data_IF_358635786362
#
_entry.id   IF_358635786362
#
_cell.length_a   1.000
_cell.length_b   1.000
_cell.length_c   1.000
_cell.angle_alpha   90.00
_cell.angle_beta   90.00
_cell.angle_gamma   90.00
#
_symmetry.space_group_name_H-M   'P 1'
#
loop_
_entity.id
_entity.type
_entity.pdbx_description
1 polymer ?
#
# COMPACT_ATOMS: atom_id res chain seq x y z
N UNK A 1 41.43 -33.80 21.53
CA UNK A 1 40.01 -33.31 20.92
C UNK A 1 39.58 -32.48 20.08
N UNK A 2 39.92 -33.38 18.72
CA UNK A 2 39.60 -32.71 17.46
C UNK A 2 38.14 -32.84 17.25
N UNK A 3 37.28 -31.56 16.87
CA UNK A 3 36.09 -31.38 16.59
C UNK A 3 35.78 -31.80 15.19
N UNK A 4 35.38 -33.13 14.81
CA UNK A 4 35.44 -33.50 13.34
C UNK A 4 34.67 -32.54 12.82
N UNK A 5 35.25 -32.70 11.76
CA UNK A 5 34.31 -31.40 10.12
C UNK A 5 32.92 -31.55 9.80
N UNK A 6 32.84 -32.96 10.47
CA UNK A 6 31.43 -33.05 10.01
C UNK A 6 30.08 -32.42 11.61
N UNK A 7 30.48 -32.30 12.41
CA UNK A 7 29.91 -32.08 13.60
C UNK A 7 29.95 -30.26 13.58
N UNK A 8 30.62 -29.35 12.91
CA UNK A 8 31.01 -28.63 12.77
C UNK A 8 29.87 -27.48 11.17
N UNK A 9 29.85 -28.53 10.11
CA UNK A 9 28.69 -28.33 9.30
C UNK A 9 27.33 -28.42 9.71
N UNK A 10 27.29 -29.65 11.10
CA UNK A 10 26.06 -30.10 11.39
C UNK A 10 25.47 -28.51 12.41
N UNK A 11 26.31 -28.22 12.72
CA UNK A 11 26.04 -26.77 14.02
C UNK A 11 25.78 -25.55 13.05
N UNK A 12 26.40 -25.47 12.01
CA UNK A 12 26.17 -24.41 11.14
C UNK A 12 25.08 -24.27 10.36
N UNK A 13 24.71 -25.52 9.41
CA UNK A 13 23.32 -25.51 8.96
C UNK A 13 21.96 -25.64 10.33
N UNK A 14 22.49 -26.17 11.27
CA UNK A 14 21.59 -26.01 12.59
C UNK A 14 21.16 -24.61 12.55
N UNK A 15 22.24 -23.46 12.41
CA UNK A 15 22.05 -22.08 12.99
C UNK A 15 21.39 -21.65 11.94
N UNK A 16 21.70 -21.85 10.41
CA UNK A 16 21.10 -21.32 9.07
C UNK A 16 19.63 -21.38 9.26
N UNK A 17 19.34 -22.60 9.74
CA UNK A 17 17.77 -22.90 9.40
C UNK A 17 16.86 -22.36 11.02
N UNK A 18 17.78 -22.15 11.61
CA UNK A 18 16.93 -21.25 12.93
C UNK A 18 17.21 -20.03 12.49
N UNK A 19 17.96 -19.14 12.32
CA UNK A 19 17.87 -17.66 11.52
C UNK A 19 17.27 -18.02 10.54
N UNK A 20 17.03 -18.37 9.46
CA UNK A 20 15.71 -18.11 8.16
C UNK A 20 14.71 -18.81 8.87
N UNK A 21 14.18 -19.38 9.54
CA UNK A 21 13.05 -19.75 10.50
C UNK A 21 12.28 -18.68 11.17
N UNK A 22 13.34 -17.96 12.31
CA UNK A 22 13.36 -17.09 12.77
C UNK A 22 12.87 -15.86 11.96
N UNK A 23 13.23 -15.26 10.88
CA UNK A 23 13.18 -14.29 10.05
C UNK A 23 11.92 -14.42 9.51
N UNK A 24 11.70 -15.98 8.77
CA UNK A 24 10.51 -16.40 8.28
C UNK A 24 8.99 -16.11 9.30
N UNK A 25 9.00 -16.38 10.32
CA UNK A 25 8.19 -16.67 11.75
C UNK A 25 8.02 -14.88 11.84
N UNK A 26 9.33 -14.31 11.51
CA UNK A 26 9.07 -12.59 11.86
C UNK A 26 8.31 -11.81 11.26
N UNK A 27 8.94 -12.60 9.59
CA UNK A 27 8.31 -11.46 9.14
C UNK A 27 6.20 -12.42 9.01
N UNK A 28 6.01 -13.18 8.74
CA UNK A 28 4.74 -14.14 8.66
C UNK A 28 4.14 -13.85 9.93
N UNK A 29 4.95 -13.26 11.21
CA UNK A 29 4.10 -13.01 12.25
C UNK A 29 3.88 -11.55 12.44
N UNK A 30 4.91 -10.51 11.81
CA UNK A 30 4.44 -9.47 11.70
C UNK A 30 3.60 -8.87 10.38
N UNK A 31 3.30 -9.90 9.57
CA UNK A 31 2.25 -10.09 8.24
C UNK A 31 0.92 -10.23 9.30
N UNK A 32 0.96 -11.01 10.79
CA UNK A 32 -0.32 -11.34 11.33
C UNK A 32 -0.54 -10.97 12.56
N UNK A 33 -0.12 -10.21 12.99
CA UNK A 33 0.02 -9.64 14.00
C UNK A 33 -1.13 -8.40 14.20
N UNK A 34 -2.37 -8.73 14.55
CA UNK A 34 -3.54 -8.08 14.78
C UNK A 34 -3.07 -7.38 16.01
N UNK A 35 -1.90 -6.66 15.81
CA UNK A 35 -1.72 -5.02 16.57
C UNK A 35 -3.19 -4.19 16.12
N UNK A 36 -4.31 -4.02 16.96
CA UNK A 36 -5.33 -3.60 17.50
C UNK A 36 -5.74 -2.02 16.23
N UNK A 37 -5.41 -2.16 14.95
CA UNK A 37 -5.93 -1.63 13.83
C UNK A 37 -7.28 -2.20 13.27
N UNK A 38 -8.01 -2.55 13.83
CA UNK A 38 -9.40 -2.20 13.55
C UNK A 38 -9.22 -0.80 12.26
N UNK A 39 -9.30 -0.72 11.02
CA UNK A 39 -8.99 0.55 10.79
C UNK A 39 -9.97 1.44 10.81
N UNK A 40 -9.40 2.77 11.35
CA UNK A 40 -10.96 3.47 10.94
C UNK A 40 -11.90 3.95 10.14
N UNK A 41 -10.88 3.17 8.71
CA UNK A 41 -11.75 3.10 7.37
C UNK A 41 -12.45 1.67 7.21
N UNK A 42 -12.62 0.89 8.01
CA UNK A 42 -13.61 0.06 7.99
C UNK A 42 -14.76 0.31 8.95
N UNK A 43 -14.52 1.10 9.47
CA UNK A 43 -15.45 1.82 10.28
C UNK A 43 -16.62 2.77 9.35
N UNK A 44 -15.86 3.58 8.94
CA UNK A 44 -16.60 4.43 7.75
C UNK A 44 -17.52 3.96 6.93
N UNK A 45 -16.48 2.86 6.48
CA UNK A 45 -17.72 2.35 5.08
C UNK A 45 -18.84 1.72 5.63
N UNK A 46 -18.79 1.08 6.92
CA UNK A 46 -20.09 0.73 7.89
C UNK A 46 -20.87 1.47 7.94
N UNK A 47 -20.34 2.56 8.36
CA UNK A 47 -21.20 3.67 8.59
C UNK A 47 -21.79 4.77 7.69
N UNK A 48 -21.21 4.31 6.47
CA UNK A 48 -21.62 4.52 5.02
C UNK A 48 -23.18 3.95 4.74
N UNK A 49 -23.27 3.23 5.23
CA UNK A 49 -23.75 1.70 4.97
C UNK A 49 -25.40 2.05 5.71
N UNK A 50 -25.00 2.42 6.64
CA UNK A 50 -26.10 2.72 7.69
C UNK A 50 -27.35 3.74 7.33
N UNK A 51 -28.47 3.13 6.91
CA UNK A 51 -29.30 4.78 6.51
C UNK A 51 -30.07 5.21 7.69
N UNK A 52 -29.36 6.32 8.16
CA UNK A 52 -29.51 7.13 8.89
C UNK A 52 -29.08 8.37 8.59
N UNK A 53 -29.90 8.96 8.67
CA UNK A 53 -30.62 10.78 8.29
C UNK A 53 -29.38 11.79 7.91
N UNK A 54 -29.05 11.54 7.13
CA UNK A 54 -27.75 12.56 6.82
C UNK A 54 -28.63 14.08 6.04
N UNK A 55 -28.33 14.63 7.18
CA UNK A 55 -28.31 16.43 6.79
C UNK A 55 -27.61 16.77 5.71
N UNK A 56 -27.96 17.42 4.66
CA UNK A 56 -27.06 17.88 3.55
C UNK A 56 -26.69 19.30 4.18
N UNK A 57 -25.74 19.01 5.19
CA UNK A 57 -25.42 20.38 6.26
C UNK A 57 -24.30 21.08 4.73
N UNK A 58 -25.09 22.02 4.18
CA UNK A 58 -24.03 23.05 3.37
C UNK A 58 -22.87 22.76 2.62
N UNK A 59 -23.13 22.65 1.63
CA UNK A 59 -21.64 23.02 0.18
C UNK A 59 -21.05 24.09 0.54
N UNK A 60 -19.46 23.14 1.32
CA UNK A 60 -18.69 23.77 1.28
C UNK A 60 -17.99 23.71 0.19
N UNK A 61 -17.76 25.33 -0.75
CA UNK A 61 -17.41 25.26 -1.51
C UNK A 61 -15.66 25.84 -1.16
N UNK A 62 -15.22 24.84 -0.48
CA UNK A 62 -13.45 24.90 0.17
C UNK A 62 -12.77 25.14 -1.48
N UNK A 63 -12.87 26.47 -1.73
CA UNK A 63 -11.76 26.86 -2.40
C UNK A 63 -10.79 25.52 -2.95
N UNK A 64 -10.42 25.21 -3.65
CA UNK A 64 -9.68 23.92 -3.79
C UNK A 64 -7.95 24.11 -3.04
N UNK A 65 -7.72 23.92 -1.72
CA UNK A 65 -6.31 23.75 -1.50
C UNK A 65 -5.23 23.55 -2.70
N UNK A 66 -4.62 24.29 -3.24
CA UNK A 66 -3.54 23.82 -4.23
C UNK A 66 -2.31 24.29 -3.40
N UNK A 67 -1.60 23.00 -3.24
CA UNK A 67 -0.19 22.53 -2.41
C UNK A 67 1.36 22.13 -3.59
N UNK A 68 1.73 22.98 -3.26
CA UNK A 68 3.34 22.65 -3.52
C UNK A 68 4.15 22.23 -3.11
N UNK A 69 4.43 21.21 -3.43
CA UNK A 69 5.88 20.66 -2.98
C UNK A 69 7.02 21.08 -2.93
N UNK A 70 7.92 20.91 -1.94
CA UNK A 70 9.00 21.44 -1.96
C UNK A 70 10.09 21.36 -3.34
N UNK A 71 9.89 20.47 -4.81
CA UNK A 71 9.87 20.12 -6.03
C UNK A 71 9.35 21.12 -6.65
N UNK A 72 8.73 22.32 -6.42
CA UNK A 72 7.58 22.87 -7.23
C UNK A 72 6.48 22.20 -7.75
N UNK A 73 6.42 20.80 -7.28
CA UNK A 73 4.73 20.38 -8.20
C UNK A 73 3.78 20.78 -7.36
N UNK A 74 3.16 21.49 -7.90
CA UNK A 74 1.67 22.04 -7.73
C UNK A 74 0.39 21.01 -8.05
N UNK A 75 -0.35 21.26 -6.49
CA UNK A 75 -0.99 19.71 -6.29
C UNK A 75 -2.44 20.35 -6.31
N UNK A 76 -3.51 19.49 -6.10
CA UNK A 76 -5.09 20.03 -5.26
C UNK A 76 -4.57 18.96 -4.29
N UNK A 77 -4.79 19.38 -2.69
CA UNK A 77 -4.70 18.67 -1.62
C UNK A 77 -6.31 17.40 -1.63
N UNK A 78 -5.69 16.57 -1.16
CA UNK A 78 -7.01 15.41 -1.00
C UNK A 78 -7.66 16.11 0.14
N UNK A 79 -8.60 15.43 0.01
CA UNK A 79 -9.90 15.28 1.63
C UNK A 79 -10.15 14.18 1.97
N UNK A 80 -9.66 14.19 2.82
CA UNK A 80 -9.67 12.96 3.43
C UNK A 80 -10.85 12.68 4.11
N UNK A 81 -12.06 13.26 4.42
CA UNK A 81 -13.11 12.78 4.76
C UNK A 81 -13.96 12.84 3.69
N UNK A 82 -13.55 13.04 2.59
CA UNK A 82 -14.34 12.93 1.14
C UNK A 82 -13.53 11.86 0.38
N UNK A 83 -14.14 10.61 0.06
CA UNK A 83 -13.66 9.55 -0.98
C UNK A 83 -13.54 10.11 -2.39
N UNK A 84 -12.18 10.32 -3.18
CA UNK A 84 -12.99 10.54 -4.00
C UNK A 84 -14.09 9.27 -5.21
N UNK A 85 -13.54 7.88 -4.65
CA UNK A 85 -14.37 7.19 -4.98
C UNK A 85 -15.44 6.56 -4.02
N UNK A 86 -16.37 6.32 -4.26
CA UNK A 86 -17.22 5.79 -3.12
C UNK A 86 -18.22 4.15 -3.93
N UNK A 87 -18.29 4.14 -5.19
CA UNK A 87 -19.13 3.36 -5.87
C UNK A 87 -18.28 2.32 -6.17
N UNK A 88 -16.42 1.84 -5.88
CA UNK A 88 -15.61 1.24 -5.99
C UNK A 88 -15.21 1.35 -5.10
N UNK A 89 -14.06 -0.16 -4.90
CA UNK A 89 -13.48 -0.48 -3.83
C UNK A 89 -12.00 0.02 -4.39
N UNK A 90 -11.15 0.73 -3.82
CA UNK A 90 -9.97 1.40 -4.01
C UNK A 90 -8.64 1.08 -3.35
N UNK A 91 -9.31 -0.20 -2.10
CA UNK A 91 -7.47 -0.78 -1.54
C UNK A 91 -8.36 -2.31 -1.25
N UNK A 92 -7.53 -2.69 -1.23
CA UNK A 92 -7.57 -4.20 -1.14
C UNK A 92 -7.20 -4.61 0.61
N UNK A 93 -7.82 -5.91 1.11
CA UNK A 93 -7.76 -6.10 2.62
C UNK A 93 -6.02 -5.96 3.12
N UNK A 94 -4.94 -6.40 1.85
CA UNK A 94 -3.60 -6.30 2.55
C UNK A 94 -2.96 -5.19 2.33
N UNK A 95 -3.88 -3.72 1.63
CA UNK A 95 -3.73 -2.37 2.10
C UNK A 95 -2.78 -2.13 0.50
N UNK A 96 -3.28 -3.18 -0.29
CA UNK A 96 -2.37 -2.62 -1.98
C UNK A 96 -3.30 -1.54 -2.08
N UNK A 97 -3.21 -0.40 -3.02
CA UNK A 97 -4.19 0.11 -3.62
C UNK A 97 -4.20 -0.11 -5.37
N UNK A 98 -5.71 0.02 -5.36
CA UNK A 98 -6.33 -0.49 -6.79
C UNK A 98 -6.40 0.84 -7.50
N UNK A 99 -5.87 0.50 -8.67
CA UNK A 99 -5.84 2.22 -9.46
C UNK A 99 -7.28 1.80 -10.17
N UNK A 100 -7.64 3.03 -10.37
CA UNK A 100 -8.73 2.99 -11.09
C UNK A 100 -8.41 5.20 -11.41
N UNK A 101 -9.66 5.16 -12.60
CA UNK A 101 -9.57 6.75 -13.07
C UNK A 101 -10.24 7.39 -11.68
N UNK A 102 -9.41 8.74 -11.78
CA UNK A 102 -9.21 9.63 -10.06
C UNK A 102 -9.12 9.14 -8.85
N UNK A 103 -7.98 7.53 -8.80
CA UNK A 103 -7.45 7.36 -7.71
C UNK A 103 -6.04 8.10 -7.23
N UNK A 104 -5.29 8.51 -8.47
CA UNK A 104 -4.17 8.86 -9.29
C UNK A 104 -4.01 10.44 -9.37
N UNK A 105 -3.05 11.39 -9.39
CA UNK A 105 -2.85 12.12 -10.26
C UNK A 105 -1.48 11.57 -10.94
N UNK A 106 -1.73 11.91 -12.59
CA UNK A 106 -0.55 11.23 -13.00
C UNK A 106 0.88 12.90 -13.59
N UNK A 107 0.71 13.84 -12.92
CA UNK A 107 1.24 14.73 -13.10
C UNK A 107 2.03 14.64 -11.94
N UNK A 108 1.80 14.21 -10.71
CA UNK A 108 2.41 13.85 -9.40
C UNK A 108 3.48 12.42 -10.01
N UNK A 109 2.63 11.41 -10.26
CA UNK A 109 3.49 9.81 -10.51
C UNK A 109 4.56 10.47 -11.28
N UNK A 110 4.74 11.44 -12.57
CA UNK A 110 5.24 11.71 -13.54
C UNK A 110 6.54 12.19 -12.96
N UNK A 111 6.26 13.71 -11.40
CA UNK A 111 7.23 14.37 -11.37
C UNK A 111 7.99 13.15 -10.09
N UNK A 112 7.55 12.37 -9.77
CA UNK A 112 8.13 11.61 -9.22
C UNK A 112 9.32 10.63 -9.58
N UNK A 113 8.40 9.79 -11.17
CA UNK A 113 8.91 8.82 -11.94
C UNK A 113 10.20 9.00 -12.74
N UNK A 114 10.16 10.19 -13.28
CA UNK A 114 10.72 10.50 -14.55
C UNK A 114 12.41 11.07 -14.37
N UNK A 115 12.51 12.03 -13.29
CA UNK A 115 13.92 11.76 -12.62
C UNK A 115 14.72 10.60 -12.48
N UNK A 116 13.88 9.53 -11.98
CA UNK A 116 14.36 8.26 -11.88
C UNK A 116 15.16 7.74 -13.10
N UNK A 117 14.63 7.94 -13.84
CA UNK A 117 15.58 7.36 -15.41
C UNK A 117 14.79 5.80 -14.97
N UNK A 118 13.97 5.48 -14.68
CA UNK A 118 13.06 4.00 -14.76
C UNK A 118 12.68 3.59 -16.38
N UNK A 119 12.93 2.09 -16.44
CA UNK A 119 12.40 1.52 -17.76
C UNK A 119 11.44 0.39 -17.47
N UNK A 120 10.40 1.01 -18.63
CA UNK A 120 9.74 -0.19 -17.92
C UNK A 120 9.45 -1.62 -18.74
N UNK A 121 9.76 -2.40 -18.70
CA UNK A 121 9.58 -3.92 -19.59
C UNK A 121 8.08 -4.10 -20.02
N UNK A 122 8.27 -4.30 -21.44
CA UNK A 122 6.75 -4.82 -21.29
C UNK A 122 7.03 -6.51 -22.66
N UNK A 123 6.54 -7.40 -21.90
CA UNK A 123 6.24 -8.45 -22.58
C UNK A 123 5.61 -8.92 -23.06
N UNK A 124 5.31 -9.31 -24.42
CA UNK A 124 4.03 -9.80 -25.52
C UNK A 124 4.52 -10.68 -25.87
N UNK A 125 3.13 -11.73 -25.98
CA UNK A 125 3.40 -12.96 -26.45
C UNK A 125 2.47 -13.28 -27.67
N UNK A 126 2.74 -13.69 -29.24
CA UNK A 126 1.88 -13.71 -30.08
C UNK A 126 2.52 -15.00 -30.60
N UNK A 127 1.26 -16.00 -30.23
CA UNK A 127 1.12 -17.35 -30.54
C UNK A 127 0.38 -17.67 -31.61
N UNK A 128 0.59 -18.04 -32.90
CA UNK A 128 -0.32 -18.62 -33.96
C UNK A 128 -1.69 -18.00 -33.78
N UNK A 129 -2.80 -18.68 -34.78
CA UNK A 129 -3.93 -18.31 -34.32
C UNK A 129 -4.86 -19.46 -34.34
#
# INVERSE_FOLDING_TARGET
MGVSRHFLGVLVGILVGVVLSYCYFKIFFESQSPGRYTPDYFKIYFESQSPGRYTPERHCDAIPKIITSPEGLVYKQTRVLEPRRRDVLTVTPWLAPIVWEGTFDPLIIDSIYKPLNVTIATTVFAVGK
#
